data_IF_945601432436
#
_entry.id   IF_945601432436
#
_cell.length_a   1.000
_cell.length_b   1.000
_cell.length_c   1.000
_cell.angle_alpha   90.00
_cell.angle_beta   90.00
_cell.angle_gamma   90.00
#
_symmetry.space_group_name_H-M   'P 1'
#
loop_
_entity.id
_entity.type
_entity.pdbx_description
1 polymer ?
#
# COMPACT_ATOMS: atom_id res chain seq x y z
N UNK A 1 0.59 -1.62 -24.44
CA UNK A 1 0.92 -1.34 -24.11
C UNK A 1 0.98 -1.31 -22.30
N UNK A 2 1.47 -2.28 -21.81
CA UNK A 2 0.98 -2.84 -19.87
C UNK A 2 1.27 -1.16 -19.27
N UNK A 3 1.88 0.04 -19.51
CA UNK A 3 2.52 1.00 -19.45
C UNK A 3 0.83 1.82 -19.30
N UNK A 4 0.11 1.87 -20.19
CA UNK A 4 -0.89 2.65 -20.02
C UNK A 4 -2.02 2.20 -19.09
N UNK A 5 -2.10 0.96 -18.79
CA UNK A 5 -2.58 0.69 -17.60
C UNK A 5 -2.47 0.75 -16.19
N UNK A 6 -1.23 0.87 -15.72
CA UNK A 6 -0.33 1.20 -14.69
C UNK A 6 -0.97 2.35 -14.07
N UNK A 7 -1.15 3.17 -14.99
CA UNK A 7 -1.62 4.64 -14.69
C UNK A 7 -3.16 4.72 -13.88
N UNK A 8 -4.25 4.02 -14.52
CA UNK A 8 -5.28 3.99 -14.46
C UNK A 8 -6.03 3.69 -13.06
N UNK A 9 -5.51 2.21 -12.54
CA UNK A 9 -5.63 2.18 -11.35
C UNK A 9 -4.94 2.74 -10.34
N UNK A 10 -3.55 2.74 -10.75
CA UNK A 10 -2.71 3.85 -9.61
C UNK A 10 -4.01 5.56 -9.57
N UNK A 11 -4.33 5.78 -9.78
CA UNK A 11 -5.23 7.38 -9.55
C UNK A 11 -6.58 6.59 -8.90
N UNK A 12 -6.78 5.83 -8.44
CA UNK A 12 -8.07 5.51 -7.87
C UNK A 12 -7.57 5.24 -6.29
N UNK A 13 -7.02 4.07 -6.35
CA UNK A 13 -6.16 3.46 -5.05
C UNK A 13 -5.35 4.34 -4.04
N UNK A 14 -5.08 5.02 -5.14
CA UNK A 14 -4.01 6.73 -3.96
C UNK A 14 -4.54 7.39 -3.95
N UNK A 15 -6.22 7.31 -4.54
CA UNK A 15 -7.02 8.87 -4.01
C UNK A 15 -6.88 8.45 -2.19
N UNK A 16 -6.60 9.36 -1.38
CA UNK A 16 -6.31 9.80 -0.08
C UNK A 16 -8.26 9.77 0.11
N UNK A 17 -8.50 10.63 -0.36
CA UNK A 17 -10.00 11.43 -0.32
C UNK A 17 -11.27 10.66 -0.16
N UNK A 18 -10.91 9.02 -0.62
CA UNK A 18 -11.67 8.33 -0.80
C UNK A 18 -12.06 7.39 0.56
N UNK A 19 -13.20 6.87 0.99
CA UNK A 19 -13.80 6.70 2.58
C UNK A 19 -12.94 5.39 2.71
N UNK A 20 -12.77 4.57 1.52
CA UNK A 20 -12.12 3.34 1.48
C UNK A 20 -10.89 3.15 1.43
N UNK A 21 -9.97 3.94 1.11
CA UNK A 21 -8.82 4.03 1.18
C UNK A 21 -8.41 4.67 2.44
N UNK A 22 -9.27 5.75 2.97
CA UNK A 22 -8.84 6.15 4.49
C UNK A 22 -9.47 5.12 5.28
N UNK A 23 -10.24 4.27 5.32
CA UNK A 23 -10.40 3.07 5.99
C UNK A 23 -9.46 2.23 5.85
N UNK A 24 -8.44 2.21 4.99
CA UNK A 24 -7.32 1.30 4.71
C UNK A 24 -6.46 1.81 5.64
N UNK A 25 -6.18 2.81 5.28
CA UNK A 25 -5.35 3.41 6.29
C UNK A 25 -5.62 3.78 7.87
N UNK A 26 -6.79 3.73 7.99
CA UNK A 26 -7.05 4.08 9.32
C UNK A 26 -6.64 2.37 10.20
N UNK A 27 -7.01 1.50 9.42
CA UNK A 27 -6.63 -0.10 9.61
C UNK A 27 -4.87 -0.49 9.83
N UNK A 28 -4.29 -0.07 8.56
CA UNK A 28 -3.04 0.23 8.73
C UNK A 28 -2.18 0.56 10.16
N UNK A 29 -2.75 2.02 10.53
CA UNK A 29 -2.89 2.63 11.37
C UNK A 29 -2.86 1.80 13.19
N UNK A 30 -3.75 1.05 12.94
CA UNK A 30 -4.36 0.68 14.32
C UNK A 30 -3.19 -0.29 14.90
N UNK A 31 -3.08 0.37 15.84
CA UNK A 31 -2.41 -0.20 17.64
C UNK A 31 -0.94 0.05 17.18
N UNK A 32 -0.53 0.98 17.35
CA UNK A 32 0.88 1.56 17.45
C UNK A 32 1.04 2.76 16.99
N UNK A 33 2.34 3.55 17.04
CA UNK A 33 2.59 4.54 16.26
C UNK A 33 4.18 4.47 15.09
N UNK A 34 3.98 3.15 14.87
CA UNK A 34 5.00 3.21 13.49
C UNK A 34 4.77 1.57 12.93
N UNK A 35 5.35 1.22 11.65
CA UNK A 35 4.71 0.15 11.75
C UNK A 35 6.33 0.12 9.82
N UNK A 36 6.68 -1.32 10.57
CA UNK A 36 8.06 -1.66 9.74
C UNK A 36 7.43 -1.50 7.57
N UNK A 37 8.28 -1.59 6.99
CA UNK A 37 8.07 -1.95 5.72
C UNK A 37 7.46 -3.27 5.24
N UNK A 38 7.96 -4.30 5.92
CA UNK A 38 7.18 -5.82 5.59
C UNK A 38 5.87 -5.67 6.35
N UNK A 39 5.70 -4.90 7.36
CA UNK A 39 4.37 -4.89 7.92
C UNK A 39 3.76 -3.83 7.85
N UNK A 40 3.67 -3.02 6.17
CA UNK A 40 2.87 -2.26 5.74
C UNK A 40 2.82 -3.39 4.24
N UNK A 41 3.51 -3.90 3.86
CA UNK A 41 3.30 -4.73 2.38
C UNK A 41 1.89 -5.51 2.88
N UNK A 42 2.55 -6.78 4.02
CA UNK A 42 1.26 -7.59 4.10
C UNK A 42 -0.02 -6.93 4.85
N UNK A 43 -0.69 -5.60 5.31
CA UNK A 43 -1.22 -5.36 5.65
C UNK A 43 -1.86 -4.97 4.36
N UNK A 44 -1.25 -3.99 3.56
CA UNK A 44 -1.93 -3.68 2.66
C UNK A 44 -2.48 -4.34 1.67
N UNK A 45 -1.72 -5.53 1.49
CA UNK A 45 -1.98 -7.06 0.63
C UNK A 45 -3.43 -7.46 1.37
N UNK A 46 -3.25 -7.88 2.88
CA UNK A 46 -4.30 -7.87 3.49
C UNK A 46 -5.81 -7.46 3.29
N UNK A 47 -5.61 -5.76 3.09
CA UNK A 47 -6.84 -4.87 3.30
C UNK A 47 -7.72 -4.88 1.91
N UNK A 48 -6.58 -4.95 0.40
CA UNK A 48 -7.26 -4.45 -0.37
C UNK A 48 -7.91 -5.62 -1.39
N UNK A 49 -7.31 -6.99 -0.47
CA UNK A 49 -8.12 -8.14 -0.88
C UNK A 49 -7.43 -9.37 -0.96
N UNK A 50 -7.69 -10.62 0.31
CA UNK A 50 -6.42 -11.39 0.70
C UNK A 50 -6.16 -12.45 -0.52
N UNK A 51 -4.98 -11.66 -1.46
CA UNK A 51 -4.36 -11.91 -2.26
C UNK A 51 -3.53 -13.12 -1.92
N UNK A 52 -2.75 -13.99 -2.59
CA UNK A 52 -1.92 -15.21 -2.67
C UNK A 52 -1.25 -13.88 -3.73
N UNK A 53 0.06 -13.47 -3.38
CA UNK A 53 0.78 -12.57 -3.80
C UNK A 53 2.26 -13.63 -4.17
N UNK A 54 3.13 -13.88 -5.18
CA UNK A 54 4.39 -14.61 -5.73
C UNK A 54 5.45 -14.52 -4.16
N UNK A 55 6.24 -14.55 -4.04
CA UNK A 55 7.86 -14.03 -3.52
C UNK A 55 8.55 -13.04 -4.54
N UNK A 56 8.50 -13.19 -5.60
CA UNK A 56 9.07 -12.37 -5.95
C UNK A 56 8.24 -10.68 -6.21
N UNK A 57 6.82 -11.24 -6.39
CA UNK A 57 5.96 -10.00 -6.21
C UNK A 57 6.41 -9.46 -4.68
N UNK A 58 6.04 -9.99 -3.92
CA UNK A 58 6.18 -9.27 -2.46
C UNK A 58 7.45 -9.32 -2.37
N UNK A 59 8.55 -9.39 -3.00
CA UNK A 59 10.23 -9.08 -2.91
C UNK A 59 10.44 -7.42 -3.58
N UNK A 60 9.40 -7.50 -4.44
CA UNK A 60 9.63 -5.76 -5.41
C UNK A 60 8.61 -4.93 -4.51
N UNK A 61 7.64 -5.25 -3.57
CA UNK A 61 7.15 -4.35 -2.94
C UNK A 61 7.80 -4.25 -1.77
N UNK A 62 8.35 -4.95 -1.11
CA UNK A 62 9.16 -4.55 0.06
C UNK A 62 10.68 -3.94 -0.31
N UNK A 63 11.07 -4.27 -0.92
CA UNK A 63 12.01 -3.26 -1.58
C UNK A 63 11.77 -1.90 -2.17
N UNK A 64 10.59 -1.62 -2.76
CA UNK A 64 10.13 -0.67 -2.48
C UNK A 64 9.39 0.80 -0.77
N UNK A 65 9.49 -0.55 -0.11
CA UNK A 65 8.86 0.05 1.27
C UNK A 65 10.06 0.31 1.64
N UNK A 66 10.97 -0.44 1.98
CA UNK A 66 12.24 -0.56 2.65
C UNK A 66 13.13 1.02 1.66
N UNK A 67 13.48 0.57 0.96
CA UNK A 67 13.36 2.43 0.09
C UNK A 67 13.11 3.92 0.50
N UNK A 68 11.60 3.94 1.24
CA UNK A 68 11.30 5.01 2.03
C UNK A 68 11.42 4.75 3.63
N UNK A 69 12.28 3.80 3.96
CA UNK A 69 12.03 3.63 5.41
C UNK A 69 11.10 3.54 6.46
N UNK A 70 11.31 2.77 7.88
CA UNK A 70 10.60 2.81 8.37
C UNK A 70 9.78 4.33 8.91
N UNK A 71 8.13 3.92 9.14
CA UNK A 71 6.72 4.98 9.33
C UNK A 71 6.65 4.93 10.57
N UNK A 72 6.93 6.25 10.90
CA UNK A 72 6.15 6.53 12.19
C UNK A 72 5.25 7.26 11.76
N UNK A 73 3.82 7.35 12.90
CA UNK A 73 2.37 8.05 12.27
C UNK A 73 1.82 8.72 13.89
N UNK A 74 3.15 8.78 14.48
CA UNK A 74 2.62 9.46 15.85
C UNK A 74 2.09 10.89 16.04
N UNK A 75 2.33 11.55 15.02
CA UNK A 75 1.60 13.20 14.44
C UNK A 75 0.84 13.43 13.42
N UNK A 76 0.73 14.36 13.34
CA UNK A 76 -0.45 14.33 12.16
C UNK A 76 -0.04 14.25 10.70
N UNK A 77 1.46 15.27 10.84
CA UNK A 77 2.68 15.30 9.71
C UNK A 77 2.94 13.87 8.88
N UNK A 78 3.35 13.22 10.22
CA UNK A 78 3.60 11.60 9.94
C UNK A 78 2.45 10.38 9.49
N UNK A 79 1.23 11.08 10.00
CA UNK A 79 0.08 10.15 9.44
C UNK A 79 -0.23 10.29 8.26
N UNK A 80 0.09 11.72 7.84
CA UNK A 80 0.09 12.20 6.80
C UNK A 80 0.72 11.14 5.48
N UNK A 81 1.82 11.18 6.22
CA UNK A 81 3.25 10.66 5.45
C UNK A 81 2.68 8.90 4.77
N UNK A 82 2.15 8.50 6.42
CA UNK A 82 1.47 7.12 5.64
C UNK A 82 0.76 7.07 5.27
N UNK A 83 -0.29 7.75 5.41
CA UNK A 83 -1.46 7.78 4.49
C UNK A 83 -0.99 8.26 3.08
N UNK A 84 0.06 8.67 2.86
CA UNK A 84 0.40 8.77 0.99
C UNK A 84 0.97 7.40 0.99
N UNK A 85 1.93 6.82 1.52
CA UNK A 85 2.68 5.51 1.51
C UNK A 85 1.93 4.05 0.98
N UNK A 86 0.80 4.27 2.52
CA UNK A 86 -0.34 3.41 2.03
C UNK A 86 -0.85 3.58 0.19
N UNK A 87 -1.64 4.50 0.14
CA UNK A 87 -2.20 4.88 -1.03
C UNK A 87 -0.98 4.33 -2.33
N UNK A 88 0.08 4.82 -2.04
CA UNK A 88 1.26 4.02 -3.12
C UNK A 88 1.12 2.69 -3.10
N UNK A 89 1.31 2.17 -1.83
CA UNK A 89 1.39 0.61 -1.91
C UNK A 89 0.24 0.04 -2.57
N UNK A 90 -1.07 0.32 -2.10
CA UNK A 90 -2.47 -0.05 -3.26
C UNK A 90 -2.57 0.13 -4.23
N UNK A 91 -1.61 1.24 -5.04
CA UNK A 91 -1.35 1.32 -6.25
C UNK A 91 -0.49 0.55 -7.00
N UNK A 92 0.82 0.00 -6.47
CA UNK A 92 1.86 -0.94 -6.78
C UNK A 92 0.97 -2.34 -6.36
N UNK A 93 0.69 -3.00 -5.56
CA UNK A 93 -0.55 -4.12 -5.04
C UNK A 93 -1.16 -4.56 -6.54
N UNK A 94 -2.15 -3.46 -6.78
CA UNK A 94 -3.11 -2.99 -7.90
C UNK A 94 -2.73 -3.10 -9.11
N UNK A 95 -1.54 -3.00 -9.34
CA UNK A 95 -0.97 -2.87 -10.97
C UNK A 95 -0.05 -4.35 -11.18
N UNK A 96 -0.27 -5.33 -10.03
CA UNK A 96 0.24 -6.46 -10.14
C UNK A 96 -0.75 -7.74 -10.67
N UNK A 97 0.53 -8.76 -11.45
CA UNK A 97 -0.66 -9.44 -11.92
C UNK A 97 -1.37 -10.30 -11.34
N UNK A 98 -1.40 -10.65 -10.11
CA UNK A 98 -1.94 -11.54 -9.35
C UNK A 98 -3.40 -10.94 -8.80
N UNK A 99 -3.15 -9.60 -8.61
CA UNK A 99 -4.64 -8.45 -8.41
C UNK A 99 -5.36 -8.83 -9.76
N UNK A 100 -4.82 -8.44 -11.17
CA UNK A 100 -5.44 -8.22 -12.44
C UNK A 100 -6.21 -9.45 -12.61
N UNK A 101 -5.50 -10.71 -12.34
CA UNK A 101 -5.91 -11.85 -13.04
C UNK A 101 -6.90 -12.89 -12.08
N UNK A 102 -6.21 -12.31 -10.52
CA UNK A 102 -6.87 -13.29 -9.35
C UNK A 102 -8.62 -13.10 -9.02
#
# INVERSE_FOLDING_TARGET
>A
SVVKRINFVADHVSNLDLPGVQSIVRRVAKNGAQITPDALVDRCVELIGPLEISDETRGELLAHAEDEGPISYATDVEYAELSRRVGDMLALIAATVEYQFG
#
